data_IF_480327918163
#
_entry.id   IF_480327918163
#
_cell.length_a   1.000
_cell.length_b   1.000
_cell.length_c   1.000
_cell.angle_alpha   90.00
_cell.angle_beta   90.00
_cell.angle_gamma   90.00
#
_symmetry.space_group_name_H-M   'P 1'
#
loop_
_entity.id
_entity.type
_entity.pdbx_description
1 polymer ?
#
# COMPACT_ATOMS: atom_id res chain seq x y z
N UNK A 1 25.17 20.23 -17.51
CA UNK A 1 23.82 20.54 -16.99
C UNK A 1 22.80 19.62 -15.60
N UNK A 2 22.35 20.17 -15.01
CA UNK A 2 22.02 19.30 -13.99
C UNK A 2 20.86 18.30 -14.28
N UNK A 3 20.77 17.19 -13.65
CA UNK A 3 19.69 16.33 -13.89
C UNK A 3 18.31 16.81 -13.45
N UNK A 4 17.54 16.95 -14.24
CA UNK A 4 16.32 17.20 -13.95
C UNK A 4 15.01 16.03 -13.30
N UNK A 5 15.42 14.99 -13.76
CA UNK A 5 14.68 14.05 -13.58
C UNK A 5 15.67 12.55 -13.27
N UNK A 6 15.25 11.25 -12.75
CA UNK A 6 15.51 9.67 -13.69
C UNK A 6 14.71 9.78 -13.96
N UNK A 7 15.37 8.96 -15.33
CA UNK A 7 14.86 8.30 -16.18
C UNK A 7 13.66 7.31 -15.91
N UNK A 8 12.86 7.00 -16.48
CA UNK A 8 12.21 5.54 -16.74
C UNK A 8 13.38 4.83 -16.84
N UNK A 9 13.11 3.17 -15.19
CA UNK A 9 14.04 2.30 -15.24
C UNK A 9 15.67 2.56 -15.25
N UNK A 10 16.00 3.90 -14.85
CA UNK A 10 17.41 4.18 -14.86
C UNK A 10 18.51 3.39 -13.96
N UNK A 11 17.78 2.84 -13.15
CA UNK A 11 18.83 2.07 -12.05
C UNK A 11 18.26 0.61 -11.45
N UNK A 12 17.11 0.48 -12.42
CA UNK A 12 16.34 -0.78 -12.53
C UNK A 12 17.10 -2.31 -12.33
N UNK A 13 17.03 -3.16 -11.17
CA UNK A 13 18.01 -4.02 -11.14
C UNK A 13 19.04 -4.04 -10.66
N UNK A 14 19.18 -2.88 -10.23
CA UNK A 14 20.88 -2.44 -9.47
C UNK A 14 20.79 -2.69 -8.28
N UNK A 15 20.94 -4.29 -8.12
CA UNK A 15 20.60 -5.34 -6.84
C UNK A 15 22.08 -4.83 -5.51
N UNK A 16 23.06 -4.37 -6.38
CA UNK A 16 24.42 -4.16 -5.22
C UNK A 16 24.32 -2.57 -4.66
N UNK A 17 23.32 -2.12 -5.32
CA UNK A 17 23.14 -0.81 -4.88
C UNK A 17 22.34 -0.67 -3.57
N UNK A 18 23.02 -0.04 -2.37
CA UNK A 18 22.60 0.19 -0.97
C UNK A 18 22.09 1.59 -0.75
N UNK A 19 22.61 2.25 -0.88
CA UNK A 19 22.46 3.85 -0.79
C UNK A 19 22.61 4.82 -1.77
N UNK A 20 21.76 5.91 -2.28
CA UNK A 20 21.54 6.55 -3.52
C UNK A 20 21.45 8.41 -2.90
N UNK A 21 22.10 9.27 -2.71
CA UNK A 21 20.98 10.44 -2.97
C UNK A 21 20.78 11.22 -3.96
N UNK A 22 19.64 11.65 -4.36
CA UNK A 22 19.01 12.22 -5.50
C UNK A 22 19.08 13.75 -5.18
N UNK A 23 19.90 14.44 -6.46
CA UNK A 23 20.36 15.96 -6.43
C UNK A 23 18.96 16.66 -6.14
N UNK A 24 19.03 18.06 -5.31
CA UNK A 24 18.15 18.93 -5.30
C UNK A 24 17.53 19.33 -6.56
N UNK A 25 17.91 19.01 -8.05
CA UNK A 25 17.75 19.16 -8.88
C UNK A 25 16.47 18.77 -9.73
N UNK A 26 16.58 17.02 -9.51
CA UNK A 26 15.05 16.41 -9.38
C UNK A 26 13.85 16.40 -9.12
N UNK A 27 12.89 16.84 -9.74
CA UNK A 27 11.31 17.02 -9.79
C UNK A 27 10.69 15.66 -9.93
N UNK A 28 11.44 14.67 -10.54
CA UNK A 28 10.46 13.32 -10.72
C UNK A 28 11.07 12.26 -10.32
N UNK A 29 10.83 10.96 -9.43
CA UNK A 29 11.22 10.10 -9.65
C UNK A 29 10.76 9.07 -10.50
N UNK A 30 11.54 8.65 -11.99
CA UNK A 30 10.64 8.04 -12.85
C UNK A 30 10.30 6.57 -12.65
N UNK A 31 9.27 6.09 -13.64
CA UNK A 31 8.88 4.74 -13.98
C UNK A 31 9.89 3.54 -13.62
N UNK A 32 9.91 2.88 -12.34
CA UNK A 32 10.65 1.62 -12.34
C UNK A 32 11.87 2.13 -12.03
N UNK A 33 12.23 3.58 -11.28
CA UNK A 33 13.01 4.25 -11.46
C UNK A 33 14.22 3.21 -10.62
N UNK A 34 14.24 2.68 -9.68
CA UNK A 34 14.64 1.83 -8.60
C UNK A 34 14.18 0.39 -8.45
N UNK A 35 13.32 0.08 -9.74
CA UNK A 35 12.59 -1.40 -9.25
C UNK A 35 13.51 -2.17 -9.27
N UNK A 36 13.49 -3.36 -8.41
CA UNK A 36 14.09 -4.43 -8.25
C UNK A 36 15.82 -3.91 -7.50
N UNK A 37 15.75 -2.79 -6.87
CA UNK A 37 17.26 -2.31 -6.33
C UNK A 37 17.33 -3.10 -4.80
N UNK A 38 17.43 -4.65 -4.67
CA UNK A 38 16.84 -5.52 -3.87
C UNK A 38 17.61 -4.95 -2.42
N UNK A 39 18.73 -4.56 -2.90
CA UNK A 39 19.94 -4.20 -1.33
C UNK A 39 19.60 -2.38 -1.03
N UNK A 40 18.69 -2.07 -1.58
CA UNK A 40 18.66 -0.51 -1.57
C UNK A 40 18.00 -0.46 0.01
N UNK A 41 18.48 -0.17 0.99
CA UNK A 41 18.19 0.00 2.29
C UNK A 41 18.01 1.33 2.51
N UNK A 42 18.33 2.92 2.24
CA UNK A 42 18.18 3.92 2.19
C UNK A 42 18.12 4.70 0.91
N UNK A 43 16.97 5.85 0.72
CA UNK A 43 17.39 6.73 -0.22
C UNK A 43 17.02 8.28 0.21
N UNK A 44 17.87 9.20 0.03
CA UNK A 44 17.16 10.18 0.40
C UNK A 44 16.56 11.11 -1.28
N UNK A 45 15.46 11.64 -1.34
CA UNK A 45 14.14 11.56 -1.92
C UNK A 45 14.14 13.66 -1.75
N UNK A 46 14.76 14.64 -2.83
CA UNK A 46 14.57 16.55 -2.12
C UNK A 46 13.74 16.76 -2.34
N UNK A 47 12.85 17.65 -1.86
CA UNK A 47 11.80 18.47 -1.61
C UNK A 47 11.45 18.83 -2.59
N UNK A 48 12.38 19.19 -4.00
CA UNK A 48 12.05 19.34 -5.25
C UNK A 48 11.58 17.84 -6.25
N UNK A 49 11.32 16.77 -5.71
CA UNK A 49 10.26 15.98 -6.12
C UNK A 49 9.09 15.91 -6.09
N UNK A 50 7.89 15.85 -6.79
CA UNK A 50 6.55 16.52 -6.79
C UNK A 50 5.62 14.80 -7.44
N UNK A 51 6.23 13.81 -7.95
CA UNK A 51 5.66 12.96 -7.83
C UNK A 51 7.22 11.44 -7.68
N UNK A 52 6.23 10.96 -7.44
CA UNK A 52 7.13 8.85 -7.26
C UNK A 52 6.19 8.23 -8.08
N UNK A 53 7.01 8.15 -9.23
CA UNK A 53 5.92 6.95 -10.50
C UNK A 53 5.82 6.13 -10.40
N UNK A 54 4.92 5.14 -11.36
CA UNK A 54 4.93 4.06 -11.29
C UNK A 54 5.96 2.73 -10.86
N UNK A 55 5.73 2.06 -10.11
CA UNK A 55 6.88 1.42 -9.74
C UNK A 55 8.15 1.55 -9.22
N UNK A 56 8.25 2.35 -9.11
CA UNK A 56 9.61 3.51 -8.79
C UNK A 56 10.30 2.74 -7.70
N UNK A 57 9.77 2.32 -6.80
CA UNK A 57 10.94 1.41 -5.49
C UNK A 57 10.12 0.18 -5.57
N UNK A 58 9.67 -0.80 -6.69
CA UNK A 58 9.47 -1.77 -6.76
C UNK A 58 9.95 -3.09 -6.20
N UNK A 59 9.70 -3.69 -5.46
CA UNK A 59 10.99 -4.78 -5.01
C UNK A 59 11.72 -4.55 -4.41
N UNK A 60 12.22 -3.20 -3.87
CA UNK A 60 13.46 -2.24 -3.00
C UNK A 60 12.99 -3.35 -1.86
N UNK A 61 13.74 -4.90 -1.68
CA UNK A 61 13.43 -5.97 -1.00
C UNK A 61 13.83 -5.15 0.51
N UNK A 62 15.60 -4.88 0.93
CA UNK A 62 16.15 -4.22 2.29
C UNK A 62 15.37 -2.81 2.37
N UNK A 63 14.54 -1.69 1.67
CA UNK A 63 14.27 -0.56 2.06
C UNK A 63 13.39 -0.42 3.58
N UNK A 64 13.69 -0.08 4.51
CA UNK A 64 13.25 -0.25 5.72
C UNK A 64 12.43 0.64 6.16
N UNK A 65 12.78 2.04 6.06
CA UNK A 65 11.88 3.57 6.14
C UNK A 65 12.28 4.49 4.50
N UNK A 66 11.18 5.23 4.16
CA UNK A 66 11.87 5.95 3.07
C UNK A 66 10.92 7.46 3.94
N UNK A 67 11.19 8.35 3.22
CA UNK A 67 10.93 9.74 3.82
C UNK A 67 10.60 10.41 2.69
N UNK A 68 8.51 10.45 2.66
CA UNK A 68 8.24 11.14 1.26
C UNK A 68 7.67 12.55 1.41
N UNK A 69 8.66 13.76 0.62
CA UNK A 69 8.76 14.88 0.84
C UNK A 69 7.45 15.80 0.94
N UNK A 70 7.40 16.61 1.80
CA UNK A 70 6.26 17.52 1.23
C UNK A 70 5.43 17.85 0.26
N UNK A 71 6.49 17.95 -0.98
CA UNK A 71 6.70 18.76 -1.99
C UNK A 71 5.51 17.28 -2.82
N UNK A 72 5.61 15.99 -2.41
CA UNK A 72 4.99 14.94 -3.21
C UNK A 72 3.30 15.35 -3.46
N UNK A 73 2.61 14.80 -4.31
CA UNK A 73 1.60 15.34 -4.97
C UNK A 73 0.84 13.83 -5.30
N UNK A 74 1.66 13.15 -5.77
CA UNK A 74 1.04 12.12 -6.18
C UNK A 74 2.67 10.75 -6.23
N UNK A 75 1.88 9.09 -5.95
CA UNK A 75 2.11 8.25 -5.38
C UNK A 75 1.42 7.53 -6.27
N UNK A 76 1.92 7.03 -7.34
CA UNK A 76 1.65 6.09 -8.48
C UNK A 76 1.61 4.58 -7.82
N UNK A 77 0.27 3.45 -9.30
CA UNK A 77 0.33 2.44 -8.96
C UNK A 77 2.04 1.88 -8.47
N UNK A 78 1.63 0.90 -7.66
CA UNK A 78 2.69 -0.03 -7.27
C UNK A 78 4.08 0.81 -6.62
N UNK A 79 4.38 1.88 -6.46
CA UNK A 79 5.05 2.86 -6.40
C UNK A 79 6.09 1.70 -5.51
N UNK A 80 5.69 0.91 -3.90
CA UNK A 80 6.20 0.75 -3.52
C UNK A 80 5.78 -0.67 -2.89
N UNK A 81 5.48 -1.46 -4.60
CA UNK A 81 5.03 -2.91 -4.68
C UNK A 81 6.12 -3.64 -3.99
N UNK A 82 6.09 -4.72 -3.01
CA UNK A 82 6.97 -5.77 -2.78
C UNK A 82 8.19 -4.92 -2.00
N UNK A 83 7.94 -3.53 -0.78
CA UNK A 83 8.99 -3.38 -0.18
C UNK A 83 8.65 -4.49 1.03
N UNK A 84 9.56 -5.77 1.31
CA UNK A 84 9.41 -6.00 1.88
C UNK A 84 9.95 -6.38 3.73
N UNK A 85 10.64 -5.12 3.77
CA UNK A 85 11.27 -4.80 4.81
C UNK A 85 10.64 -3.11 5.26
N UNK A 86 9.77 -2.85 4.50
CA UNK A 86 9.49 -1.16 4.66
C UNK A 86 8.44 -1.58 6.13
N UNK A 87 8.07 -0.86 7.08
CA UNK A 87 7.97 -0.80 8.47
C UNK A 87 7.03 -0.18 8.90
N UNK A 88 6.97 1.25 8.09
CA UNK A 88 6.00 2.67 8.57
C UNK A 88 6.36 3.27 7.14
N UNK A 89 5.42 3.83 6.89
CA UNK A 89 4.99 5.18 6.12
C UNK A 89 4.35 6.13 6.24
N UNK A 90 4.69 7.28 5.95
CA UNK A 90 3.95 8.88 5.97
C UNK A 90 3.54 9.47 5.10
N UNK A 91 2.20 9.38 4.91
CA UNK A 91 1.73 10.11 3.77
C UNK A 91 0.79 11.64 4.11
N UNK A 92 2.46 12.90 3.12
CA UNK A 92 2.56 13.89 3.51
C UNK A 92 1.13 15.04 2.91
N UNK A 93 1.11 16.11 3.48
CA UNK A 93 0.21 17.15 3.22
C UNK A 93 -0.60 17.05 1.91
N UNK A 94 0.39 16.87 0.68
CA UNK A 94 0.13 17.64 -0.33
C UNK A 94 -0.32 16.38 -1.39
N UNK A 95 0.02 14.87 -0.58
CA UNK A 95 -0.60 13.68 -1.45
C UNK A 95 -1.92 13.89 -1.71
N UNK A 96 -2.17 14.34 -2.69
CA UNK A 96 -3.56 13.84 -3.53
C UNK A 96 -4.33 12.85 -4.30
N UNK A 97 -3.27 12.04 -4.78
CA UNK A 97 -3.29 10.55 -5.06
C UNK A 97 -2.31 9.47 -4.67
N UNK A 98 -3.16 8.49 -4.68
CA UNK A 98 -2.30 6.97 -4.42
C UNK A 98 -2.94 5.97 -5.01
N UNK A 99 -1.96 5.61 -6.11
CA UNK A 99 -2.03 4.54 -7.08
C UNK A 99 -2.36 3.07 -6.21
N UNK A 100 -3.04 2.56 -7.60
CA UNK A 100 -3.45 0.99 -6.95
C UNK A 100 -2.30 -0.15 -7.01
N UNK A 101 -2.12 -1.08 -5.58
CA UNK A 101 -1.22 -1.62 -5.13
C UNK A 101 -0.18 -0.71 -4.71
N UNK A 102 0.18 0.79 -4.34
CA UNK A 102 0.77 1.47 -3.83
C UNK A 102 1.95 0.88 -2.49
N UNK A 103 1.68 -0.02 -2.01
CA UNK A 103 1.98 -0.61 -0.76
C UNK A 103 1.37 -2.07 -0.94
N UNK A 104 1.58 -3.10 -1.85
CA UNK A 104 0.94 -4.11 -1.62
C UNK A 104 1.99 -5.46 -1.70
N UNK A 105 2.35 -6.22 -1.31
CA UNK A 105 3.22 -7.39 -0.65
C UNK A 105 4.50 -6.65 0.39
N UNK A 106 4.00 -5.65 0.95
CA UNK A 106 4.89 -4.55 2.03
C UNK A 106 4.89 -5.96 2.99
N UNK A 107 5.58 -6.75 3.21
CA UNK A 107 5.33 -7.49 4.72
C UNK A 107 5.72 -7.58 5.72
N UNK A 108 6.03 -6.26 5.88
CA UNK A 108 6.39 -5.81 7.46
C UNK A 108 5.78 -4.74 7.19
N UNK A 109 4.96 -3.64 6.78
CA UNK A 109 4.16 -2.63 6.95
C UNK A 109 3.44 -2.87 8.25
N UNK A 110 3.72 -2.35 8.96
CA UNK A 110 2.31 -2.07 10.03
C UNK A 110 1.74 -1.34 10.43
N UNK A 111 1.97 -0.08 9.60
CA UNK A 111 1.71 1.23 10.19
C UNK A 111 1.86 2.26 8.80
N UNK A 112 0.53 2.99 8.32
CA UNK A 112 0.43 4.09 7.74
C UNK A 112 0.18 4.46 7.79
N UNK A 113 0.80 6.33 8.59
CA UNK A 113 0.14 7.22 9.12
C UNK A 113 0.40 8.22 7.77
N UNK A 114 -1.31 9.02 8.23
CA UNK A 114 -1.28 9.76 6.91
C UNK A 114 -1.53 11.79 7.96
N UNK A 115 -0.86 12.41 7.45
CA UNK A 115 -0.70 13.42 8.22
C UNK A 115 -2.04 14.45 7.96
N UNK A 116 -2.30 14.96 9.23
CA UNK A 116 -3.53 15.11 10.04
C UNK A 116 -4.37 16.69 8.67
N UNK A 117 -2.95 17.61 8.12
CA UNK A 117 -3.49 18.13 7.08
C UNK A 117 -4.04 18.27 5.91
N UNK A 118 -3.47 16.60 5.51
CA UNK A 118 -3.83 15.93 4.50
C UNK A 118 -5.36 16.26 4.35
N UNK A 119 -5.70 16.31 3.08
CA UNK A 119 -7.21 16.94 2.52
C UNK A 119 -8.11 15.62 1.93
N UNK A 120 -7.42 14.38 1.66
CA UNK A 120 -7.96 13.24 0.10
C UNK A 120 -7.62 12.06 0.90
N UNK A 121 -6.73 12.34 2.72
CA UNK A 121 -6.48 10.56 2.55
C UNK A 121 -6.21 10.95 4.42
N UNK A 122 -6.29 9.89 5.11
CA UNK A 122 -6.86 9.63 6.65
C UNK A 122 -6.16 8.42 6.79
N UNK A 123 -6.01 8.44 8.42
CA UNK A 123 -5.51 6.85 8.74
C UNK A 123 -6.14 6.81 10.01
N UNK A 124 -6.42 5.36 10.16
CA UNK A 124 -7.17 4.91 11.70
C UNK A 124 -6.31 3.65 11.90
N UNK A 125 -5.89 3.57 13.19
CA UNK A 125 -5.14 2.91 13.57
C UNK A 125 -4.13 1.62 12.36
N UNK A 126 -3.44 2.73 11.51
CA UNK A 126 -2.27 2.44 10.92
C UNK A 126 -3.13 2.13 9.43
N UNK A 127 -4.55 1.64 9.28
CA UNK A 127 -4.86 1.71 8.08
C UNK A 127 -5.29 2.66 7.59
N UNK A 128 -4.76 2.48 6.01
CA UNK A 128 -4.93 3.81 5.20
C UNK A 128 -6.81 3.94 4.08
N UNK A 129 -7.53 4.72 4.61
CA UNK A 129 -8.57 5.59 3.83
C UNK A 129 -8.89 6.85 3.11
N UNK A 130 -9.37 6.93 2.22
CA UNK A 130 -9.64 8.25 1.78
C UNK A 130 -10.09 9.45 2.79
N UNK A 131 -10.21 10.60 2.84
CA UNK A 131 -10.74 11.23 4.00
C UNK A 131 -11.62 11.16 5.07
N UNK A 132 -12.76 10.88 4.07
CA UNK A 132 -14.36 10.39 4.75
C UNK A 132 -14.49 9.12 5.32
N UNK A 133 -13.35 8.55 5.18
CA UNK A 133 -13.21 7.03 5.72
C UNK A 133 -14.37 5.92 5.12
N UNK A 134 -14.96 6.40 3.57
CA UNK A 134 -15.96 5.64 3.44
C UNK A 134 -15.05 4.66 2.57
N UNK A 135 -13.85 4.75 1.82
CA UNK A 135 -13.15 3.74 1.03
C UNK A 135 -12.12 3.22 1.88
N UNK A 136 -11.64 1.92 2.04
CA UNK A 136 -10.43 1.67 2.45
C UNK A 136 -9.61 1.39 1.44
N UNK A 137 -8.34 1.72 1.68
CA UNK A 137 -7.56 1.88 0.15
C UNK A 137 -6.36 0.65 1.18
N UNK A 138 -5.70 0.65 2.04
CA UNK A 138 -4.92 -0.44 2.12
C UNK A 138 -4.84 -0.74 3.68
N UNK A 139 -4.67 -2.30 3.92
CA UNK A 139 -4.38 -2.31 5.55
C UNK A 139 -3.17 -2.67 5.25
N UNK A 140 -2.33 -2.36 6.14
CA UNK A 140 -0.94 -2.85 6.10
C UNK A 140 -0.72 -4.33 6.70
N UNK A 141 0.45 -4.87 5.69
CA UNK A 141 0.32 -6.46 5.18
C UNK A 141 1.04 -6.80 6.81
N UNK A 142 2.12 -6.19 7.07
CA UNK A 142 3.16 -6.48 8.15
C UNK A 142 2.23 -6.58 9.83
N UNK A 143 0.62 -5.69 9.54
CA UNK A 143 -0.34 -5.88 10.61
C UNK A 143 -0.22 -7.02 11.53
N UNK A 144 0.11 -6.91 13.40
CA UNK A 144 0.10 -7.71 13.84
C UNK A 144 -1.17 -8.38 14.19
N UNK A 145 -2.24 -7.23 14.46
CA UNK A 145 -3.39 -7.63 14.48
C UNK A 145 -4.30 -9.44 13.43
N UNK A 146 -4.72 -10.02 14.40
CA UNK A 146 -5.33 -11.28 13.88
C UNK A 146 -6.77 -11.03 13.91
N UNK A 147 -7.46 -9.99 14.15
CA UNK A 147 -8.79 -9.42 13.96
C UNK A 147 -9.30 -8.11 13.68
N UNK A 148 -9.96 -8.19 12.84
CA UNK A 148 -10.08 -6.87 12.59
C UNK A 148 -11.49 -6.51 11.83
N UNK A 149 -12.23 -5.59 12.77
CA UNK A 149 -13.57 -4.64 12.24
C UNK A 149 -13.44 -3.47 11.50
N UNK A 150 -13.93 -3.63 9.87
CA UNK A 150 -14.36 -2.76 9.02
C UNK A 150 -15.02 -1.49 9.51
N UNK A 151 -14.34 -0.58 9.47
CA UNK A 151 -15.95 0.38 10.29
C UNK A 151 -16.62 0.37 9.82
N UNK A 152 -18.06 1.34 10.25
CA UNK A 152 -18.86 0.92 9.72
C UNK A 152 -19.24 2.39 8.64
N UNK A 153 -18.38 3.05 8.37
CA UNK A 153 -18.54 4.41 7.82
C UNK A 153 -18.15 4.19 6.17
N UNK A 154 -17.27 2.56 6.35
CA UNK A 154 -16.66 1.97 4.95
C UNK A 154 -17.79 1.54 4.26
N UNK A 155 -17.81 1.72 2.74
CA UNK A 155 -18.91 1.88 1.70
C UNK A 155 -18.17 0.84 0.39
N UNK A 156 -17.03 1.17 0.61
CA UNK A 156 -16.32 0.52 -0.44
C UNK A 156 -14.44 -0.11 -0.11
N UNK A 157 -14.26 -0.85 -0.57
CA UNK A 157 -12.80 -1.54 -0.14
C UNK A 157 -12.16 -1.79 -1.33
N UNK A 158 -11.19 -0.95 -1.68
CA UNK A 158 -10.34 -1.11 -3.00
C UNK A 158 -9.72 -2.46 -2.89
N UNK A 159 -9.79 -3.04 -4.54
CA UNK A 159 -8.82 -3.94 -5.08
C UNK A 159 -7.62 -4.34 -4.32
N UNK A 160 -7.40 -5.65 -3.95
CA UNK A 160 -6.09 -6.20 -3.18
C UNK A 160 -5.74 -5.44 -1.56
N UNK A 161 -7.18 -4.89 -0.88
CA UNK A 161 -6.45 -4.01 0.36
C UNK A 161 -6.40 -4.49 1.32
N UNK A 162 -6.68 -5.88 1.25
CA UNK A 162 -6.05 -6.85 2.56
C UNK A 162 -4.97 -8.14 2.15
N UNK A 163 -4.64 -7.74 0.34
CA UNK A 163 -4.00 -8.85 0.02
C UNK A 163 -3.02 -9.44 0.86
N UNK A 164 -1.70 -10.40 0.99
CA UNK A 164 -1.01 -10.51 2.12
C UNK A 164 -0.85 -10.19 3.17
N UNK A 165 -2.46 -10.15 3.85
CA UNK A 165 -2.48 -10.21 5.38
C UNK A 165 -2.08 -11.09 6.18
N UNK A 166 -0.86 -11.70 6.28
CA UNK A 166 -0.69 -12.95 6.75
C UNK A 166 -0.77 -13.43 8.34
N UNK A 167 -1.46 -12.29 9.06
CA UNK A 167 -1.50 -12.46 10.34
C UNK A 167 -2.79 -12.62 10.73
N UNK A 168 -3.91 -11.83 9.94
CA UNK A 168 -5.19 -11.91 10.19
C UNK A 168 -5.70 -13.45 10.12
N UNK A 169 -6.98 -13.67 10.95
CA UNK A 169 -7.66 -14.82 11.60
C UNK A 169 -9.07 -14.75 11.11
N UNK A 170 -9.49 -13.40 11.65
CA UNK A 170 -10.67 -12.63 11.45
C UNK A 170 -11.10 -11.42 10.61
N UNK A 171 -11.82 -11.16 9.97
CA UNK A 171 -12.68 -9.87 9.29
C UNK A 171 -13.58 -9.66 9.63
N UNK A 172 -14.37 -8.63 9.90
CA UNK A 172 -16.04 -8.30 9.61
C UNK A 172 -16.14 -7.10 9.23
N UNK A 173 -17.01 -7.66 7.92
CA UNK A 173 -17.26 -6.71 6.87
C UNK A 173 -18.23 -5.85 7.11
N UNK A 174 -18.65 -4.57 7.39
CA UNK A 174 -19.88 -3.77 7.78
C UNK A 174 -21.24 -3.90 6.65
N UNK A 175 -22.61 -3.90 6.97
CA UNK A 175 -23.46 -4.05 6.04
C UNK A 175 -23.23 -2.73 4.91
N UNK A 176 -22.50 -2.07 5.22
CA UNK A 176 -22.70 -0.76 4.24
C UNK A 176 -21.74 -1.21 3.16
N UNK A 177 -20.93 -2.21 2.89
CA UNK A 177 -20.10 -2.78 1.88
C UNK A 177 -21.47 -3.62 1.09
N UNK A 178 -21.46 -4.05 -0.24
CA UNK A 178 -22.08 -4.42 -1.21
C UNK A 178 -21.12 -4.82 -2.10
N UNK A 179 -20.11 -5.01 -2.37
CA UNK A 179 -19.02 -5.86 -2.91
C UNK A 179 -17.84 -6.06 -2.22
N UNK A 180 -17.41 -7.44 -2.51
CA UNK A 180 -15.78 -7.71 -2.25
C UNK A 180 -14.68 -7.60 -3.59
N UNK A 181 -13.86 -6.61 -3.66
CA UNK A 181 -13.59 -6.52 -4.64
C UNK A 181 -12.48 -7.50 -5.04
N UNK A 182 -11.68 -7.28 -6.25
CA UNK A 182 -10.93 -8.57 -6.84
C UNK A 182 -9.61 -8.16 -5.70
N UNK A 183 -9.55 -9.80 -5.87
CA UNK A 183 -8.00 -9.67 -4.64
C UNK A 183 -7.83 -9.11 -3.30
N UNK A 184 -9.34 -8.88 -3.17
CA UNK A 184 -9.31 -7.92 -1.62
C UNK A 184 -8.77 -8.95 -0.27
N UNK A 185 -8.85 -10.14 0.05
CA UNK A 185 -8.23 -10.86 0.67
C UNK A 185 -7.36 -12.35 -0.06
N UNK A 186 -6.83 -11.54 -0.92
CA UNK A 186 -5.48 -12.51 -1.81
C UNK A 186 -4.24 -12.83 -0.90
N UNK A 187 -3.79 -14.44 -0.86
CA UNK A 187 -2.93 -14.63 0.16
C UNK A 187 -2.88 -14.20 1.58
N UNK A 188 -4.29 -13.94 1.77
CA UNK A 188 -4.51 -13.57 3.45
C UNK A 188 -4.20 -15.50 3.94
N UNK A 189 -2.56 -15.68 4.05
CA UNK A 189 -2.47 -17.32 4.77
C UNK A 189 -3.04 -17.94 6.05
N UNK A 190 -3.44 -16.81 7.11
CA UNK A 190 -4.08 -16.85 8.21
C UNK A 190 -5.21 -16.98 7.94
N UNK A 191 -5.98 -16.15 7.00
CA UNK A 191 -7.67 -16.01 7.44
C UNK A 191 -8.40 -17.59 6.77
N UNK A 192 -9.38 -17.57 8.58
CA UNK A 192 -9.97 -18.45 8.76
C UNK A 192 -11.31 -18.34 8.37
N UNK A 193 -11.86 -16.91 8.66
CA UNK A 193 -13.03 -16.20 8.90
C UNK A 193 -13.18 -15.08 8.72
N UNK A 194 -14.38 -14.41 7.87
CA UNK A 194 -14.18 -13.49 6.85
C UNK A 194 -16.06 -13.62 7.41
N UNK A 195 -16.80 -12.89 8.03
CA UNK A 195 -18.11 -12.37 8.56
C UNK A 195 -18.47 -11.46 7.29
N UNK A 196 -19.29 -11.92 6.23
CA UNK A 196 -19.81 -11.20 5.23
C UNK A 196 -21.32 -10.95 5.54
N UNK A 197 -21.65 -9.41 5.63
CA UNK A 197 -23.12 -9.58 5.68
C UNK A 197 -23.92 -9.13 4.79
N UNK A 198 -25.36 -9.91 4.77
CA UNK A 198 -26.27 -10.49 3.76
C UNK A 198 -26.56 -9.19 2.53
N UNK A 199 -25.80 -7.62 2.90
CA UNK A 199 -25.61 -6.63 1.66
C UNK A 199 -24.29 -6.86 0.83
N UNK A 200 -23.97 -7.71 0.73
CA UNK A 200 -22.94 -8.37 0.06
C UNK A 200 -23.48 -9.15 -1.33
N UNK A 201 -23.12 -8.37 -2.21
CA UNK A 201 -24.28 -9.00 -3.74
C UNK A 201 -22.97 -9.96 -4.63
N UNK A 202 -21.72 -9.64 -4.25
CA UNK A 202 -20.47 -9.79 -5.67
C UNK A 202 -19.37 -9.89 -5.04
N UNK A 203 -18.58 -10.90 -5.01
CA UNK A 203 -17.37 -11.44 -4.75
C UNK A 203 -16.45 -11.26 -6.09
N UNK A 204 -15.80 -10.46 -6.07
CA UNK A 204 -14.38 -10.29 -7.25
C UNK A 204 -13.78 -11.50 -7.35
N UNK A 205 -13.33 -11.30 -8.39
CA UNK A 205 -12.23 -12.23 -8.90
C UNK A 205 -10.92 -12.34 -7.80
N UNK A 206 -10.70 -13.64 -7.83
CA UNK A 206 -9.62 -14.12 -6.45
C UNK A 206 -9.82 -13.56 -5.65
N UNK A 207 -10.86 -12.83 -4.87
CA UNK A 207 -10.78 -12.11 -3.51
C UNK A 207 -10.40 -13.26 -2.12
N UNK A 208 -10.19 -14.33 -2.10
CA UNK A 208 -9.55 -15.58 -1.43
C UNK A 208 -8.91 -16.60 -1.80
N UNK A 209 -8.47 -16.31 -3.16
CA UNK A 209 -6.99 -16.94 -3.81
C UNK A 209 -6.24 -17.52 -2.77
N UNK A 210 -5.49 -18.20 -2.40
CA UNK A 210 -4.32 -18.68 -1.70
C UNK A 210 -4.76 -18.46 -0.19
N UNK A 211 -5.79 -18.07 0.36
CA UNK A 211 -6.21 -18.10 1.54
C UNK A 211 -6.32 -19.82 2.41
N UNK A 212 -6.02 -19.66 3.69
CA UNK A 212 -6.12 -21.42 4.46
C UNK A 212 -7.38 -21.77 4.21
N UNK A 213 -7.93 -22.57 4.12
CA UNK A 213 -8.79 -23.05 3.82
C UNK A 213 -9.96 -22.53 4.66
N UNK A 214 -10.36 -21.63 4.26
CA UNK A 214 -11.67 -21.94 5.58
C UNK A 214 -13.19 -21.34 5.02
N UNK A 215 -13.77 -21.21 5.12
CA UNK A 215 -15.24 -20.84 5.07
C UNK A 215 -16.28 -21.94 5.14
N UNK A 216 -15.59 -22.69 6.14
CA UNK A 216 -17.00 -23.79 7.23
C UNK A 216 -17.87 -22.34 7.31
N UNK A 217 -17.75 -20.85 7.10
CA UNK A 217 -18.61 -19.88 7.52
C UNK A 217 -18.78 -18.87 6.81
N UNK A 218 -18.61 -19.38 5.65
CA UNK A 218 -19.64 -18.62 4.72
C UNK A 218 -20.88 -18.64 4.62
N UNK A 219 -21.84 -17.74 5.41
CA UNK A 219 -23.26 -17.72 5.43
C UNK A 219 -23.20 -16.84 4.11
N UNK A 220 -23.92 -17.37 3.15
CA UNK A 220 -24.85 -16.90 2.03
C UNK A 220 -25.94 -16.92 2.74
#
# INVERSE_FOLDING_TARGET
LPVKSTRDWAFADCKSLTSISVPDSVNAIGNGAFSGCSSLASINIPNSVTTIRGSAFCNCLSLTSITIPESVTSIEIAAFSGCSSLTNITIPDLVASIGDHAFYNCSSLTNITVSENNKYFSSLNGVLFNKDKTELITYPNGNERTEYTIPDSVTSIIEGAFAYCSNLITVKIPDSVTDITDKTFYVCSSLTSVIIPDSVTHIGYNAFKYCKKPCSTLAF
#
